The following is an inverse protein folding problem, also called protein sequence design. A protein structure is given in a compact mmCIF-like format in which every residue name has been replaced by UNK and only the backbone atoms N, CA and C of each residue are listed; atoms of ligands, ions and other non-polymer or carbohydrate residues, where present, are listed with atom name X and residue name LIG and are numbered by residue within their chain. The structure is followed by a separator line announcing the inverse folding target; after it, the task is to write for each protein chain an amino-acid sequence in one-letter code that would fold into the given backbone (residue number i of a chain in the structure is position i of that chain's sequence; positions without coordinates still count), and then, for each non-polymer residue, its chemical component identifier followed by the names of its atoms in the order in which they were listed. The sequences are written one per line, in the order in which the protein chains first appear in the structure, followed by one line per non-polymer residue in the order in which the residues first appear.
data_IF_437186532684
#
_entry.id   IF_437186532684
#
_cell.length_a   1.000
_cell.length_b   1.000
_cell.length_c   1.000
_cell.angle_alpha   90.00
_cell.angle_beta   90.00
_cell.angle_gamma   90.00
#
_symmetry.space_group_name_H-M   'P 1'
#
loop_
_entity.id
_entity.type
_entity.pdbx_description
1 polymer ?
#
# COMPACT_ATOMS: atom_id res chain seq x y z
N UNK A 1 17.31 -16.80 7.61
CA UNK A 1 15.99 -16.01 7.10
C UNK A 1 14.73 -15.79 8.08
N UNK A 2 14.97 -14.55 8.86
CA UNK A 2 14.05 -14.62 9.85
C UNK A 2 12.51 -14.30 9.48
N UNK A 3 11.50 -14.76 9.18
CA UNK A 3 9.85 -14.32 9.24
C UNK A 3 9.70 -14.30 10.30
N UNK A 4 9.31 -13.00 10.57
CA UNK A 4 8.51 -12.26 11.40
C UNK A 4 7.17 -12.65 11.11
N UNK A 5 6.96 -13.53 12.04
CA UNK A 5 5.10 -13.90 11.49
C UNK A 5 4.42 -12.91 12.85
N UNK A 6 4.05 -12.32 12.72
CA UNK A 6 3.21 -11.26 13.97
C UNK A 6 2.24 -12.17 13.81
N UNK A 7 1.69 -12.91 14.77
CA UNK A 7 0.31 -13.63 15.33
C UNK A 7 0.11 -12.93 16.90
N UNK A 8 -1.17 -12.51 16.70
CA UNK A 8 -1.76 -12.11 18.13
C UNK A 8 -3.08 -12.96 17.87
N UNK A 9 -3.21 -13.87 18.50
CA UNK A 9 -5.03 -14.48 19.00
C UNK A 9 -5.77 -13.51 19.57
N UNK A 10 -6.74 -13.30 19.60
CA UNK A 10 -7.96 -13.32 20.15
C UNK A 10 -9.35 -12.32 20.06
N UNK A 11 -10.36 -12.79 19.15
CA UNK A 11 -11.47 -11.85 19.27
C UNK A 11 -11.35 -10.98 18.28
N UNK A 12 -10.22 -10.41 17.52
CA UNK A 12 -10.38 -9.27 15.92
C UNK A 12 -10.35 -9.70 15.08
N UNK A 13 -10.87 -9.43 13.79
CA UNK A 13 -10.86 -9.56 12.71
C UNK A 13 -9.41 -10.03 11.94
N UNK A 14 -8.58 -10.77 12.02
CA UNK A 14 -7.17 -11.59 11.83
C UNK A 14 -7.60 -11.04 9.85
N UNK A 15 -6.55 -10.14 9.53
CA UNK A 15 -5.60 -10.70 8.67
C UNK A 15 -4.89 -9.21 7.51
N UNK A 16 -3.73 -9.08 7.87
CA UNK A 16 -2.70 -8.42 6.56
C UNK A 16 -1.46 -8.63 7.11
N UNK A 17 -0.74 -10.09 6.60
CA UNK A 17 0.38 -10.52 6.88
C UNK A 17 1.19 -10.13 5.91
N UNK A 18 1.47 -8.72 6.16
CA UNK A 18 3.05 -7.83 6.09
C UNK A 18 3.97 -8.66 6.16
N UNK A 19 4.59 -8.85 5.02
CA UNK A 19 5.91 -9.65 4.81
C UNK A 19 7.34 -8.43 4.41
N UNK A 20 8.10 -8.72 5.39
CA UNK A 20 9.34 -7.71 5.48
C UNK A 20 10.34 -8.75 4.63
N UNK A 21 10.92 -8.36 3.06
CA UNK A 21 12.15 -8.62 2.94
C UNK A 21 12.72 -7.90 3.33
N UNK A 22 13.78 -7.96 3.96
CA UNK A 22 15.27 -7.72 4.72
C UNK A 22 16.49 -6.80 3.76
N UNK A 23 16.11 -8.04 2.86
CA UNK A 23 17.27 -8.04 1.88
C UNK A 23 17.12 -6.22 1.10
N UNK A 24 16.22 -6.39 0.89
CA UNK A 24 15.63 -5.40 -0.68
C UNK A 24 15.11 -4.06 0.58
N UNK A 25 14.52 -4.20 1.70
CA UNK A 25 14.06 -3.63 2.77
C UNK A 25 12.54 -3.03 1.79
N UNK A 26 12.20 -4.06 1.63
CA UNK A 26 10.29 -3.66 1.06
C UNK A 26 9.19 -4.20 1.78
N UNK A 27 8.75 -4.29 2.16
CA UNK A 27 7.43 -4.96 2.80
C UNK A 27 6.20 -4.64 1.69
N UNK A 28 5.57 -6.14 1.73
CA UNK A 28 4.77 -6.75 0.59
C UNK A 28 3.58 -7.42 1.75
N UNK A 29 2.22 -6.06 1.37
CA UNK A 29 0.90 -6.45 1.74
C UNK A 29 -0.32 -6.45 0.99
N UNK A 30 -1.61 -7.16 1.52
CA UNK A 30 -2.84 -7.10 0.33
C UNK A 30 -3.39 -5.32 0.77
N UNK A 31 -3.43 -4.53 -0.76
CA UNK A 31 -4.19 -3.34 -0.66
C UNK A 31 -5.62 -3.75 0.65
N UNK A 32 -6.24 -2.61 1.32
CA UNK A 32 -6.85 -2.79 2.25
C UNK A 32 -8.77 -2.69 1.52
N UNK A 33 -8.38 -2.13 -0.02
CA UNK A 33 -9.40 -1.58 -0.64
C UNK A 33 -10.06 -2.62 -1.81
N UNK A 34 -8.83 -3.17 -2.42
CA UNK A 34 -8.76 -4.35 -4.04
C UNK A 34 -8.32 -5.88 -3.38
N UNK A 35 -7.70 -5.81 -1.91
CA UNK A 35 -6.49 -6.59 -1.82
C UNK A 35 -5.84 -7.33 -2.57
N UNK A 36 -5.11 -6.59 -3.83
CA UNK A 36 -4.24 -6.64 -4.43
C UNK A 36 -3.20 -6.48 -3.48
N UNK A 37 -2.08 -7.35 -4.43
CA UNK A 37 -0.54 -6.78 -3.74
C UNK A 37 -0.05 -5.26 -3.98
N UNK A 38 0.62 -4.57 -2.54
CA UNK A 38 0.88 -3.67 -2.66
C UNK A 38 2.42 -3.96 -1.87
N UNK A 39 3.73 -3.02 -2.57
CA UNK A 39 4.86 -3.35 -2.53
C UNK A 39 5.18 -1.94 -2.06
N UNK A 40 5.70 -1.96 -1.09
CA UNK A 40 6.16 -0.64 -0.14
C UNK A 40 7.90 -0.85 -0.17
N UNK A 41 8.25 0.57 -0.15
CA UNK A 41 9.64 0.42 0.20
C UNK A 41 9.83 1.22 1.53
N UNK A 42 11.20 0.73 2.19
CA UNK A 42 11.15 0.92 3.46
C UNK A 42 11.34 2.72 3.68
N UNK A 43 11.90 3.21 2.40
CA UNK A 43 12.74 4.85 2.14
C UNK A 43 11.34 4.97 1.95
N UNK A 44 10.11 4.86 1.48
CA UNK A 44 9.07 5.86 1.46
C UNK A 44 7.87 5.64 2.36
N UNK A 45 8.61 5.28 3.62
CA UNK A 45 7.34 5.06 4.94
C UNK A 45 7.49 6.52 5.62
N UNK A 46 7.92 7.66 5.11
CA UNK A 46 8.22 8.76 5.73
C UNK A 46 7.03 9.51 6.01
N UNK A 47 5.82 9.37 4.92
CA UNK A 47 4.60 10.26 5.02
C UNK A 47 3.59 8.92 5.35
N UNK A 48 3.85 7.84 5.62
CA UNK A 48 2.79 6.46 5.67
C UNK A 48 1.37 6.67 4.98
N UNK A 49 1.37 7.77 3.97
CA UNK A 49 -0.24 7.73 3.35
C UNK A 49 0.62 7.31 1.79
N UNK A 50 0.09 6.39 1.37
CA UNK A 50 0.21 5.75 -0.31
C UNK A 50 -1.76 5.67 -0.49
N UNK A 51 -1.08 5.49 -1.93
CA UNK A 51 -2.14 5.52 -2.99
C UNK A 51 -2.25 4.09 -3.56
N UNK A 52 -2.80 2.77 -3.83
CA UNK A 52 -2.63 1.58 -4.41
C UNK A 52 -2.71 2.01 -5.60
N UNK A 53 -2.10 2.58 -6.51
CA UNK A 53 -1.90 3.25 -8.11
C UNK A 53 -0.17 3.06 -8.37
N UNK A 54 0.49 2.42 -9.19
CA UNK A 54 1.30 2.47 -9.54
C UNK A 54 1.47 2.86 -11.15
N UNK A 55 2.38 3.65 -11.64
CA UNK A 55 2.11 4.30 -12.87
C UNK A 55 2.22 3.10 -13.68
N UNK A 56 2.04 3.04 -15.59
CA UNK A 56 2.76 2.04 -15.62
C UNK A 56 4.16 2.32 -16.73
N UNK A 57 4.49 3.17 -16.54
CA UNK A 57 5.25 4.32 -17.65
C UNK A 57 6.65 4.14 -16.67
N UNK A 58 6.33 4.48 -15.70
CA UNK A 58 7.72 4.39 -14.42
C UNK A 58 7.72 3.78 -13.64
N UNK A 59 6.83 2.55 -13.03
CA UNK A 59 6.64 1.73 -11.93
C UNK A 59 6.73 2.32 -10.83
N UNK A 60 6.63 3.40 -11.00
CA UNK A 60 6.47 4.57 -9.10
C UNK A 60 4.82 4.85 -8.63
N UNK A 61 5.07 4.71 -7.90
CA UNK A 61 3.62 4.96 -7.16
C UNK A 61 3.28 6.48 -7.23
N UNK A 62 1.65 6.50 -7.81
CA UNK A 62 1.65 8.50 -7.35
C UNK A 62 2.12 8.75 -6.32
N UNK A 63 1.66 10.45 -6.38
CA UNK A 63 1.84 10.85 -5.49
C UNK A 63 0.84 11.08 -4.17
N UNK A 64 1.09 10.88 -2.76
CA UNK A 64 0.11 10.75 -1.74
C UNK A 64 -1.26 11.42 -2.23
N UNK A 65 -0.60 12.65 -2.08
CA UNK A 65 -1.77 14.15 -2.50
C UNK A 65 -2.06 14.27 -3.45
N UNK A 66 -1.56 13.20 -4.66
CA UNK A 66 -2.38 13.40 -5.77
C UNK A 66 -4.23 13.87 -5.46
N UNK A 67 -4.87 14.32 -6.26
CA UNK A 67 -6.16 15.16 -6.22
C UNK A 67 -7.03 13.78 -6.43
N UNK A 68 -7.88 13.21 -5.73
CA UNK A 68 -9.21 12.30 -6.23
C UNK A 68 -9.73 12.13 -7.11
N UNK A 69 -9.77 13.33 -8.33
CA UNK A 69 -10.16 13.28 -9.72
C UNK A 69 -9.13 13.09 -10.77
N UNK A 70 -7.92 13.38 -10.37
CA UNK A 70 -6.43 12.99 -11.12
C UNK A 70 -6.49 11.58 -10.57
N UNK A 71 -6.53 11.25 -9.33
CA UNK A 71 -6.44 9.48 -9.30
C UNK A 71 -7.71 8.48 -10.36
N UNK A 72 -8.80 8.99 -9.70
CA UNK A 72 -10.07 8.90 -10.65
C UNK A 72 -9.48 8.24 -11.81
N UNK A 73 -9.35 9.47 -12.61
CA UNK A 73 -8.96 9.02 -14.03
C UNK A 73 -7.78 8.61 -14.58
N UNK A 74 -6.78 8.60 -13.83
CA UNK A 74 -5.71 7.35 -14.20
C UNK A 74 -5.87 6.24 -14.02
N UNK A 75 -6.96 5.60 -12.86
CA UNK A 75 -7.85 4.50 -12.99
C UNK A 75 -8.38 4.10 -14.18
N UNK A 76 -9.09 5.28 -14.49
CA UNK A 76 -10.75 5.11 -15.62
C UNK A 76 -9.92 5.16 -16.98
N UNK A 77 -8.35 5.75 -17.24
CA UNK A 77 -7.51 6.03 -18.40
C UNK A 77 -6.75 4.45 -18.29
N UNK A 78 -6.83 3.39 -17.33
CA UNK A 78 -5.87 2.19 -17.26
C UNK A 78 -4.41 2.63 -17.08
N UNK A 79 -4.06 4.21 -16.72
CA UNK A 79 -2.46 4.54 -17.01
C UNK A 79 -1.76 4.37 -15.95
N UNK A 80 -2.46 3.27 -14.82
CA UNK A 80 -2.06 2.65 -13.43
C UNK A 80 -2.17 1.53 -13.34
N UNK A 81 -1.33 0.79 -12.55
CA UNK A 81 -1.70 -0.88 -11.65
C UNK A 81 -2.41 -0.32 -10.28
N UNK A 82 -3.43 -0.70 -9.76
CA UNK A 82 -4.27 -0.66 -8.36
C UNK A 82 -5.43 0.02 -8.71
N UNK A 83 -6.40 0.11 -7.80
CA UNK A 83 -7.30 0.76 -7.16
C UNK A 83 -7.01 2.29 -7.19
N UNK A 84 -6.23 3.11 -6.80
CA UNK A 84 -6.17 4.35 -6.66
C UNK A 84 -6.49 4.95 -5.87
N UNK A 85 -6.88 4.11 -4.59
CA UNK A 85 -7.89 4.56 -3.30
C UNK A 85 -6.64 4.74 -2.15
N UNK A 86 -6.74 5.88 -1.56
CA UNK A 86 -5.82 6.04 -0.33
C UNK A 86 -5.63 5.14 1.00
N UNK A 87 -4.85 4.96 1.34
CA UNK A 87 -4.40 4.19 2.60
C UNK A 87 -3.04 4.40 3.41
N UNK A 88 -3.21 4.25 4.74
CA UNK A 88 -2.18 4.70 5.59
C UNK A 88 -1.28 3.01 5.57
N UNK A 89 0.06 3.17 5.99
CA UNK A 89 1.05 2.12 6.24
C UNK A 89 2.12 3.01 7.09
N UNK A 90 2.48 2.36 8.47
CA UNK A 90 3.37 2.56 8.89
C UNK A 90 4.37 1.50 9.14
N UNK A 91 4.55 0.47 8.32
CA UNK A 91 5.38 -0.58 8.96
C UNK A 91 5.01 -1.57 9.26
N UNK A 92 3.74 -1.36 9.82
CA UNK A 92 3.45 -2.74 10.71
C UNK A 92 1.74 -2.86 10.67
N UNK A 93 1.09 -1.59 10.72
CA UNK A 93 -0.34 -1.71 10.18
C UNK A 93 -0.58 -0.74 9.03
N UNK A 94 -2.07 -1.18 8.67
CA UNK A 94 -2.78 -0.73 7.33
C UNK A 94 -4.04 -0.40 7.90
N UNK A 95 -4.07 0.79 7.66
CA UNK A 95 -5.71 1.57 7.70
C UNK A 95 -5.98 2.84 6.14
N UNK A 96 -7.27 1.79 6.26
CA UNK A 96 -8.09 2.83 5.11
C UNK A 96 -8.34 4.42 5.59
N UNK A 97 -7.81 5.41 4.64
CA UNK A 97 -7.86 6.58 5.24
C UNK A 97 -8.59 7.59 4.07
N UNK A 98 -9.16 8.76 4.58
CA UNK A 98 -9.91 9.72 3.26
C UNK A 98 -8.65 10.10 2.33
N UNK A 99 -9.47 10.82 1.50
CA UNK A 99 -8.42 11.91 0.64
C UNK A 99 -7.97 13.32 1.13
N UNK A 100 -6.53 13.44 1.35
CA UNK A 100 -6.24 14.54 2.21
C UNK A 100 -6.47 16.25 1.10
#
# INVERSE_FOLDING_TARGET
MSIVIYNKEAGTIKMSSVIYNKEERVYYFECPHCQLLCQVSNNDLNCEIFRHAVTKDNMLFIDPHTPKEKCEELVSSGSVWGCGKPFKFDGTSIKICDYI
#
